data_IF_290271677363
#
_entry.id   IF_290271677363
#
_cell.length_a   1.000
_cell.length_b   1.000
_cell.length_c   1.000
_cell.angle_alpha   90.00
_cell.angle_beta   90.00
_cell.angle_gamma   90.00
#
_symmetry.space_group_name_H-M   'P 1'
#
loop_
_entity.id
_entity.type
_entity.pdbx_description
1 polymer ?
#
# COMPACT_ATOMS: atom_id res chain seq x y z
N UNK A 1 15.04 -0.40 -23.81
CA UNK A 1 13.67 0.04 -23.07
C UNK A 1 14.62 1.45 -23.06
N UNK A 2 13.73 2.67 -22.39
CA UNK A 2 14.19 4.17 -22.99
C UNK A 2 13.57 4.58 -21.65
N UNK A 3 14.14 5.17 -20.70
CA UNK A 3 13.57 5.77 -19.63
C UNK A 3 13.10 7.13 -19.95
N UNK A 4 11.83 7.53 -19.60
CA UNK A 4 10.64 8.11 -19.74
C UNK A 4 11.24 9.74 -19.11
N UNK A 5 11.81 10.44 -19.72
CA UNK A 5 11.56 12.14 -19.31
C UNK A 5 10.18 12.64 -19.07
N UNK A 6 9.77 12.97 -18.08
CA UNK A 6 8.37 13.18 -17.93
C UNK A 6 8.45 14.72 -17.73
N UNK A 7 7.36 15.30 -17.73
CA UNK A 7 6.89 17.42 -18.36
C UNK A 7 6.50 17.26 -16.34
N UNK A 8 6.15 18.52 -16.68
CA UNK A 8 5.99 19.45 -14.59
C UNK A 8 3.93 18.64 -14.79
N UNK A 9 3.60 19.28 -15.96
CA UNK A 9 2.53 18.20 -15.31
C UNK A 9 2.23 16.75 -14.88
N UNK A 10 2.89 15.88 -15.90
CA UNK A 10 2.73 15.12 -15.77
C UNK A 10 3.60 14.57 -14.21
N UNK A 11 4.81 15.12 -13.41
CA UNK A 11 5.03 15.23 -12.13
C UNK A 11 4.04 15.58 -11.30
N UNK A 12 3.00 16.48 -12.10
CA UNK A 12 1.88 17.29 -10.97
C UNK A 12 0.65 16.07 -10.13
N UNK A 13 1.30 15.53 -11.79
CA UNK A 13 -0.17 13.96 -11.28
C UNK A 13 0.57 12.59 -10.84
N UNK A 14 1.56 12.34 -10.84
CA UNK A 14 2.47 11.67 -9.90
C UNK A 14 2.36 11.60 -9.00
N UNK A 15 2.87 13.22 -7.96
CA UNK A 15 2.91 13.66 -7.19
C UNK A 15 1.12 13.47 -6.30
N UNK A 16 -0.02 13.49 -7.10
CA UNK A 16 -1.54 12.94 -6.43
C UNK A 16 -1.55 11.47 -5.80
N UNK A 17 -0.75 10.66 -6.83
CA UNK A 17 -0.41 9.52 -6.50
C UNK A 17 -0.25 9.27 -5.26
N UNK A 18 1.43 10.06 -5.24
CA UNK A 18 2.20 9.83 -4.06
C UNK A 18 1.40 9.96 -2.45
N UNK A 19 0.58 10.97 -3.34
CA UNK A 19 -0.08 11.75 -1.85
C UNK A 19 -0.72 10.74 -1.14
N UNK A 20 -1.78 10.27 -1.96
CA UNK A 20 -2.72 9.03 -2.19
C UNK A 20 -1.80 8.21 -0.57
N UNK A 21 -0.53 7.66 -1.22
CA UNK A 21 0.17 6.76 -0.88
C UNK A 21 0.83 6.83 0.77
N UNK A 22 0.82 7.75 0.66
CA UNK A 22 1.61 8.43 1.86
C UNK A 22 0.49 8.91 2.88
N UNK A 23 -0.48 9.03 2.94
CA UNK A 23 -1.86 8.92 3.31
C UNK A 23 -2.27 7.75 3.76
N UNK A 24 -1.93 6.91 2.93
CA UNK A 24 -2.86 5.31 2.92
C UNK A 24 -1.61 4.45 4.12
N UNK A 25 -0.16 4.90 3.93
CA UNK A 25 0.24 4.25 4.91
C UNK A 25 0.46 4.69 6.17
N UNK A 26 0.15 6.16 6.03
CA UNK A 26 0.02 6.95 7.52
C UNK A 26 -1.33 6.47 8.47
N UNK A 27 -2.24 5.61 7.83
CA UNK A 27 -3.24 5.34 8.51
C UNK A 27 -2.93 3.73 8.79
N UNK A 28 -2.36 2.96 7.93
CA UNK A 28 -2.17 1.95 8.52
C UNK A 28 -0.90 1.89 9.20
N UNK A 29 -0.15 3.17 9.90
CA UNK A 29 0.49 2.59 11.06
C UNK A 29 0.20 2.99 12.00
N UNK A 30 -0.51 3.94 12.18
CA UNK A 30 -1.33 4.18 12.62
C UNK A 30 -2.69 3.58 13.61
N UNK A 31 -2.75 2.81 13.20
CA UNK A 31 -3.46 1.17 13.28
C UNK A 31 -2.90 0.11 13.43
N UNK A 32 -1.50 -0.24 13.30
CA UNK A 32 -0.27 -1.47 13.18
C UNK A 32 -0.58 -1.34 15.32
N UNK A 33 -0.76 -2.51 15.73
CA UNK A 33 -0.69 -2.85 16.88
C UNK A 33 -0.60 -4.45 17.07
N UNK A 34 -0.51 -4.79 17.96
CA UNK A 34 -0.73 -6.33 18.61
C UNK A 34 -2.31 -6.93 19.04
N UNK A 35 -2.66 -7.70 18.10
CA UNK A 35 -4.39 -8.17 18.03
C UNK A 35 -4.95 -8.07 16.81
N UNK A 36 -4.47 -7.04 15.75
CA UNK A 36 -4.83 -6.72 14.42
C UNK A 36 -4.61 -7.63 13.32
N UNK A 37 -5.52 -8.29 12.48
CA UNK A 37 -5.19 -8.65 11.50
C UNK A 37 -4.82 -7.97 10.13
N UNK A 38 -3.85 -8.63 9.44
CA UNK A 38 -3.48 -8.20 8.29
C UNK A 38 -4.30 -7.76 7.11
N UNK A 39 -5.58 -8.70 7.55
CA UNK A 39 -6.72 -8.14 6.38
C UNK A 39 -7.99 -7.42 6.66
N UNK A 40 -7.42 -6.49 8.08
CA UNK A 40 -7.95 -5.25 9.19
C UNK A 40 -6.93 -4.41 8.02
N UNK A 41 -5.84 -4.47 8.46
CA UNK A 41 -5.21 -3.42 7.65
C UNK A 41 -5.57 -2.88 6.14
N UNK A 42 -5.55 -4.10 5.48
CA UNK A 42 -5.86 -3.97 4.09
C UNK A 42 -7.07 -3.25 3.77
N UNK A 43 -8.39 -4.01 4.66
CA UNK A 43 -9.69 -2.73 4.59
C UNK A 43 -9.12 -1.63 4.56
N UNK A 44 -8.18 -0.95 5.55
CA UNK A 44 -8.33 0.57 5.92
C UNK A 44 -7.45 0.80 4.51
N UNK A 45 -6.83 0.40 4.00
CA UNK A 45 -6.15 1.00 2.87
C UNK A 45 -6.72 0.94 1.76
N UNK A 46 -8.26 -0.08 1.71
CA UNK A 46 -9.15 0.29 0.41
C UNK A 46 -10.15 0.62 0.75
N UNK A 47 -10.46 1.25 1.73
CA UNK A 47 -10.87 2.67 2.15
C UNK A 47 -10.42 3.46 1.90
N UNK A 48 -9.60 4.05 2.25
CA UNK A 48 -8.75 4.78 2.26
C UNK A 48 -8.31 5.44 0.60
N UNK A 49 -7.80 4.39 -0.35
CA UNK A 49 -7.84 5.08 -1.66
C UNK A 49 -9.11 5.11 -2.26
N UNK A 50 -10.06 4.33 -2.09
CA UNK A 50 -11.13 4.58 -2.52
C UNK A 50 -11.84 5.73 -2.48
N UNK A 51 -11.47 6.19 -1.40
CA UNK A 51 -12.03 7.62 -0.43
C UNK A 51 -11.41 8.71 -1.35
N UNK A 52 -9.73 8.54 -1.48
CA UNK A 52 -8.78 9.33 -2.28
C UNK A 52 -8.99 9.08 -3.81
N UNK A 53 -10.18 8.76 -4.55
CA UNK A 53 -10.27 8.82 -5.95
C UNK A 53 -9.24 7.92 -6.67
N UNK A 54 -8.47 7.32 -6.02
CA UNK A 54 -7.75 6.00 -6.33
C UNK A 54 -8.26 4.11 -6.30
N UNK A 55 -7.33 3.90 -7.03
CA UNK A 55 -7.20 2.12 -7.38
C UNK A 55 -6.26 1.88 -7.21
N UNK A 56 -6.43 0.34 -6.11
CA UNK A 56 -5.03 -0.38 -5.95
C UNK A 56 -3.73 -0.28 -6.96
N UNK A 57 -3.07 -0.36 -7.02
CA UNK A 57 -1.79 -0.98 -8.11
C UNK A 57 -2.13 -2.42 -8.12
N UNK A 58 -2.24 -3.06 -6.76
CA UNK A 58 -1.78 -4.60 -6.38
C UNK A 58 -3.42 -5.49 -6.63
N UNK A 59 -4.32 -4.81 -6.49
CA UNK A 59 -5.58 -5.66 -6.35
C UNK A 59 -5.83 -6.11 -7.69
N UNK A 60 -6.04 -7.32 -7.99
CA UNK A 60 -6.25 -7.91 -9.29
C UNK A 60 -4.73 -8.28 -10.36
N UNK A 61 -3.88 -7.53 -9.81
CA UNK A 61 -2.73 -7.41 -10.70
C UNK A 61 -2.08 -8.53 -10.46
N UNK A 62 -1.85 -9.94 -11.63
CA UNK A 62 -1.74 -11.00 -11.80
C UNK A 62 -2.21 -11.77 -10.74
N UNK A 63 -3.23 -11.55 -10.71
CA UNK A 63 -4.17 -12.31 -9.25
C UNK A 63 -3.82 -12.27 -8.20
N UNK A 64 -3.33 -11.05 -8.15
CA UNK A 64 -2.80 -10.93 -5.94
C UNK A 64 -4.25 -10.51 -5.75
N UNK A 65 -4.96 -10.71 -4.56
CA UNK A 65 -5.94 -10.63 -4.34
C UNK A 65 -6.55 -9.31 -3.07
N UNK A 66 -5.20 -8.78 -2.77
CA UNK A 66 -5.37 -7.81 -1.87
C UNK A 66 -5.15 -6.13 -2.06
N UNK A 67 -5.37 -5.26 -1.47
CA UNK A 67 -4.53 -3.89 -1.80
C UNK A 67 -3.34 -3.56 -1.59
N UNK A 68 -2.99 -4.13 -0.45
CA UNK A 68 -1.77 -4.15 -0.05
C UNK A 68 -0.88 -4.93 0.37
N UNK A 69 0.66 -5.20 0.90
CA UNK A 69 1.10 -6.00 0.91
C UNK A 69 1.56 -6.12 2.22
N UNK A 70 1.32 -6.76 3.46
CA UNK A 70 1.97 -7.22 4.48
C UNK A 70 2.87 -8.19 4.84
N UNK A 71 4.06 -8.01 5.27
CA UNK A 71 5.16 -8.98 5.28
C UNK A 71 5.87 -8.83 6.52
N UNK A 72 5.47 -10.06 7.72
CA UNK A 72 5.95 -10.37 8.73
C UNK A 72 7.08 -11.13 9.22
N UNK A 73 8.29 -10.27 9.43
CA UNK A 73 9.89 -11.40 9.85
C UNK A 73 10.23 -11.71 8.63
N UNK A 74 10.23 -13.26 8.74
CA UNK A 74 10.96 -13.80 7.84
C UNK A 74 10.13 -13.22 6.13
N UNK A 75 8.94 -13.25 6.24
CA UNK A 75 8.49 -12.45 4.63
C UNK A 75 9.16 -11.16 4.57
N UNK A 76 9.89 -11.81 3.03
CA UNK A 76 10.81 -10.76 2.00
C UNK A 76 9.84 -9.61 1.95
N UNK A 77 8.31 -9.78 0.77
CA UNK A 77 8.16 -9.00 0.34
C UNK A 77 6.70 -9.81 -0.18
N UNK A 78 5.60 -9.05 -0.63
CA UNK A 78 4.32 -9.62 -0.91
C UNK A 78 3.69 -10.49 0.21
N UNK A 79 3.68 -10.33 0.87
CA UNK A 79 2.73 -11.07 2.13
C UNK A 79 1.22 -10.51 1.63
N UNK A 80 0.56 -12.11 1.59
CA UNK A 80 -0.50 -11.83 1.04
C UNK A 80 -1.71 -11.21 2.38
N UNK A 81 -2.26 -10.20 2.76
CA UNK A 81 -3.24 -10.30 3.75
C UNK A 81 -4.08 -11.07 3.91
N UNK A 82 -4.49 -11.64 4.87
CA UNK A 82 -5.47 -12.75 5.84
C UNK A 82 -5.69 -12.70 7.33
N UNK A 83 -5.83 -14.11 7.77
CA UNK A 83 -6.59 -13.93 9.00
C UNK A 83 -5.20 -13.71 10.14
N UNK A 84 -3.54 -13.48 9.73
CA UNK A 84 -2.44 -13.75 10.69
C UNK A 84 -2.52 -12.06 11.20
N UNK A 85 -2.73 -12.43 12.81
CA UNK A 85 -2.46 -11.69 13.58
C UNK A 85 -1.21 -11.09 13.90
N UNK A 86 -0.96 -9.66 13.95
CA UNK A 86 -0.09 -8.51 14.42
C UNK A 86 0.26 -9.26 15.84
N UNK A 87 1.33 -9.87 16.28
CA UNK A 87 1.82 -9.81 17.85
C UNK A 87 3.03 -8.80 18.62
N UNK A 88 3.56 -8.81 19.59
CA UNK A 88 4.24 -8.02 20.18
C UNK A 88 5.30 -8.44 19.85
N UNK A 89 6.51 -7.86 19.12
CA UNK A 89 7.70 -8.36 18.51
C UNK A 89 7.93 -8.59 17.24
N UNK A 90 6.88 -8.63 16.52
CA UNK A 90 6.98 -9.03 14.95
C UNK A 90 7.30 -7.43 14.45
N UNK A 91 8.01 -7.85 14.15
CA UNK A 91 8.45 -6.38 12.43
C UNK A 91 7.89 -6.85 11.77
N UNK A 92 7.02 -5.72 11.00
CA UNK A 92 5.87 -5.18 9.71
C UNK A 92 6.27 -5.13 8.91
N UNK A 93 6.40 -5.08 7.84
CA UNK A 93 7.00 -4.26 6.45
C UNK A 93 5.47 -4.23 5.79
N UNK A 94 5.22 -3.18 5.42
CA UNK A 94 3.79 -2.90 4.81
C UNK A 94 4.14 -2.26 3.13
N UNK A 95 3.86 -2.50 2.20
CA UNK A 95 4.14 -1.90 0.72
C UNK A 95 2.55 -1.19 0.20
N UNK A 96 2.33 -0.48 -0.01
CA UNK A 96 1.30 0.30 -0.87
C UNK A 96 1.54 1.15 -1.93
N UNK A 97 0.70 0.28 -2.99
CA UNK A 97 0.50 1.30 -4.62
C UNK A 97 -0.64 1.72 -4.85
N UNK A 98 -1.20 2.62 -5.45
CA UNK A 98 -2.15 3.52 -5.75
C UNK A 98 -2.12 4.37 -7.24
N UNK A 99 -3.31 3.86 -8.39
CA UNK A 99 -3.23 4.26 -9.54
C UNK A 99 -4.27 5.54 -9.37
N UNK A 100 -3.90 7.33 -9.54
CA UNK A 100 -4.59 7.96 -9.53
C UNK A 100 -4.35 8.85 -10.77
N UNK A 101 -5.90 9.06 -12.00
CA UNK A 101 -5.89 9.44 -12.75
C UNK A 101 -4.43 8.61 -14.22
N UNK A 102 -4.74 7.65 -13.99
CA UNK A 102 -3.82 6.75 -14.76
C UNK A 102 -1.93 7.02 -14.34
N UNK A 103 -1.63 7.14 -13.14
CA UNK A 103 -0.39 7.18 -12.37
C UNK A 103 -0.57 6.44 -11.00
N UNK A 104 0.69 6.10 -10.60
CA UNK A 104 0.94 5.08 -9.85
C UNK A 104 1.93 5.73 -9.33
N UNK A 105 1.84 5.71 -7.97
CA UNK A 105 2.61 6.06 -6.67
C UNK A 105 2.50 4.54 -5.41
N UNK A 106 4.19 4.72 -5.76
CA UNK A 106 4.16 3.43 -4.52
C UNK A 106 5.56 3.55 -3.40
N UNK A 107 5.13 2.90 -2.53
CA UNK A 107 6.05 3.16 -1.13
C UNK A 107 5.88 2.25 0.18
N UNK A 108 6.88 1.72 0.54
CA UNK A 108 6.61 1.02 2.04
C UNK A 108 7.56 1.53 2.67
N UNK A 109 6.89 0.58 4.08
CA UNK A 109 7.83 0.99 5.37
C UNK A 109 7.72 0.24 6.56
N UNK A 110 8.90 -0.03 7.19
CA UNK A 110 8.50 -1.33 8.15
C UNK A 110 8.65 -0.75 9.49
N UNK A 111 7.81 -1.01 10.38
CA UNK A 111 7.90 -0.93 11.97
C UNK A 111 8.15 -1.66 12.76
#
# INVERSE_FOLDING_TARGET
MAIQIKSLDQLALMRKAGLLVRSTLDLIRANIKAGTTTSALDAIAEANIKRGGGLSNFKGYHGFPATICVSINDEIVHGIPGDRMIVSGDIVSVDCGAIVQGWHGDAAFSV
#
